data_IF_749654160909
#
_entry.id   IF_749654160909
#
_cell.length_a   1.000
_cell.length_b   1.000
_cell.length_c   1.000
_cell.angle_alpha   90.00
_cell.angle_beta   90.00
_cell.angle_gamma   90.00
#
_symmetry.space_group_name_H-M   'P 1'
#
loop_
_entity.id
_entity.type
_entity.pdbx_description
1 polymer ?
#
# COMPACT_ATOMS: atom_id res chain seq x y z
N UNK A 1 -7.77 8.26 13.93
CA UNK A 1 -7.00 7.61 12.60
C UNK A 1 -6.12 6.74 12.30
N UNK A 2 -5.94 5.62 11.67
CA UNK A 2 -4.90 4.62 11.37
C UNK A 2 -3.78 4.87 10.22
N UNK A 3 -2.54 4.64 10.84
CA UNK A 3 -1.23 4.80 9.68
C UNK A 3 -1.11 3.36 9.09
N UNK A 4 -1.16 2.90 8.33
CA UNK A 4 -0.41 1.49 7.74
C UNK A 4 0.78 1.78 6.58
N UNK A 5 1.59 1.09 7.30
CA UNK A 5 2.84 1.40 6.46
C UNK A 5 3.14 -0.06 5.61
N UNK A 6 3.17 -0.12 4.21
CA UNK A 6 3.30 -1.63 3.49
C UNK A 6 4.97 -1.76 3.23
N UNK A 7 5.55 -2.44 3.81
CA UNK A 7 6.81 -2.60 2.76
C UNK A 7 6.30 -3.18 1.52
N UNK A 8 6.91 -3.14 0.34
CA UNK A 8 6.90 -3.46 -0.88
C UNK A 8 7.78 -3.57 -1.70
N UNK A 9 8.26 -4.79 -2.39
CA UNK A 9 9.18 -5.23 -3.12
C UNK A 9 8.63 -4.81 -4.61
N UNK A 10 9.46 -3.95 -5.39
CA UNK A 10 9.25 -4.74 -6.81
C UNK A 10 8.57 -3.17 -7.13
N UNK A 11 8.50 -2.01 -6.57
CA UNK A 11 8.37 -0.62 -6.83
C UNK A 11 9.66 -0.02 -7.26
N UNK A 12 9.52 0.24 -8.20
CA UNK A 12 11.23 1.06 -9.01
C UNK A 12 10.59 2.14 -9.78
N UNK A 13 9.05 2.88 -10.00
CA UNK A 13 9.54 3.77 -10.57
C UNK A 13 8.06 4.83 -10.36
N UNK A 14 7.49 5.71 -10.91
CA UNK A 14 6.56 6.94 -10.45
C UNK A 14 5.11 6.11 -10.66
N UNK A 15 5.32 5.51 -11.94
CA UNK A 15 4.54 4.91 -12.63
C UNK A 15 3.87 3.55 -11.44
N UNK A 16 4.87 3.02 -10.86
CA UNK A 16 4.66 1.72 -10.33
C UNK A 16 3.82 2.44 -8.52
N UNK A 17 4.05 3.43 -7.98
CA UNK A 17 3.89 4.23 -6.70
C UNK A 17 2.09 4.57 -6.93
N UNK A 18 2.30 4.90 -8.27
CA UNK A 18 0.76 5.61 -8.99
C UNK A 18 -0.35 4.40 -8.65
N UNK A 19 0.16 3.16 -9.70
CA UNK A 19 -0.84 1.93 -9.54
C UNK A 19 -0.66 1.66 -8.18
N UNK A 20 0.09 1.35 -7.09
CA UNK A 20 -0.12 0.92 -6.00
C UNK A 20 -1.37 1.59 -5.08
N UNK A 21 -1.21 3.24 -5.38
CA UNK A 21 -2.35 4.18 -4.54
C UNK A 21 -3.42 4.06 -5.24
N UNK A 22 -3.59 4.00 -6.50
CA UNK A 22 -4.97 3.77 -7.15
C UNK A 22 -5.70 2.14 -7.04
N UNK A 23 -4.99 1.69 -6.87
CA UNK A 23 -4.98 0.18 -5.89
C UNK A 23 -5.68 0.06 -4.87
N UNK A 24 -5.43 0.54 -4.00
CA UNK A 24 -5.33 0.45 -2.62
C UNK A 24 -6.96 2.06 -2.62
N UNK A 25 -6.78 2.75 -3.08
CA UNK A 25 -7.93 3.97 -3.08
C UNK A 25 -9.32 3.34 -3.50
N UNK A 26 -9.10 2.39 -4.85
CA UNK A 26 -10.09 1.65 -5.19
C UNK A 26 -10.96 0.43 -4.26
N UNK A 27 -9.69 -0.41 -3.81
CA UNK A 27 -10.39 -1.62 -3.15
C UNK A 27 -10.67 -0.79 -1.35
N UNK A 28 -10.28 0.19 -0.89
CA UNK A 28 -10.34 0.45 0.27
C UNK A 28 -10.73 1.89 0.60
N UNK A 29 -11.38 1.78 1.52
CA UNK A 29 -11.70 3.16 2.04
C UNK A 29 -10.92 3.78 2.44
N UNK A 30 -9.93 4.68 1.96
CA UNK A 30 -8.84 5.47 2.81
C UNK A 30 -8.80 6.71 2.95
N UNK A 31 -8.65 7.21 3.62
CA UNK A 31 -8.17 9.27 3.68
C UNK A 31 -7.14 9.76 2.57
N UNK A 32 -6.03 8.88 2.64
CA UNK A 32 -4.73 9.34 2.47
C UNK A 32 -4.08 8.26 1.91
N UNK A 33 -3.34 8.20 0.46
CA UNK A 33 -2.58 7.18 0.63
C UNK A 33 -1.73 7.63 -0.40
N UNK A 34 0.24 7.13 0.47
CA UNK A 34 1.45 7.93 -0.35
C UNK A 34 2.60 6.49 -0.30
N UNK A 35 2.89 6.24 -1.31
CA UNK A 35 3.95 5.34 -1.89
C UNK A 35 5.19 5.98 -2.43
N UNK A 36 6.26 5.73 -1.53
CA UNK A 36 7.70 5.83 -2.36
C UNK A 36 8.28 4.61 -2.72
N UNK A 37 8.97 5.10 -4.08
CA UNK A 37 9.21 3.66 -4.79
C UNK A 37 10.53 3.47 -4.16
N UNK A 38 11.69 4.56 -3.81
CA UNK A 38 12.58 4.74 -3.27
C UNK A 38 12.84 4.36 -1.92
N UNK A 39 11.83 4.23 -1.42
CA UNK A 39 12.20 3.35 -0.17
C UNK A 39 11.41 2.18 0.10
N UNK A 40 10.66 1.37 -1.19
CA UNK A 40 10.06 0.35 -0.96
C UNK A 40 8.51 0.50 -0.07
N UNK A 41 7.98 1.78 0.39
CA UNK A 41 7.30 1.82 0.80
C UNK A 41 5.68 2.51 0.63
N UNK A 42 4.66 1.87 1.30
CA UNK A 42 3.27 2.65 1.03
C UNK A 42 2.82 3.12 2.12
N UNK A 43 2.57 4.39 2.61
CA UNK A 43 1.40 4.29 3.45
C UNK A 43 0.26 4.96 3.13
N UNK A 44 -0.54 4.53 4.28
CA UNK A 44 -1.85 5.00 4.06
C UNK A 44 -2.58 5.41 5.13
N UNK A 45 -3.47 6.40 5.20
CA UNK A 45 -3.96 6.88 6.10
C UNK A 45 -5.79 6.56 6.30
N UNK A 46 -6.29 5.89 6.83
CA UNK A 46 -7.51 5.34 7.20
C UNK A 46 -8.59 5.46 8.50
N UNK A 47 -9.71 5.05 8.45
CA UNK A 47 -10.01 5.14 9.48
C UNK A 47 -10.04 3.67 10.48
N UNK A 48 -10.44 2.92 9.65
CA UNK A 48 -9.89 1.49 10.06
C UNK A 48 -8.60 0.79 9.60
N UNK A 49 -8.00 -0.40 10.72
CA UNK A 49 -7.34 -1.04 9.81
C UNK A 49 -7.30 -1.31 8.59
N UNK A 50 -6.06 -1.37 7.60
CA UNK A 50 -6.11 -2.43 6.42
C UNK A 50 -6.23 -3.77 6.47
N UNK A 51 -7.24 -4.41 5.94
CA UNK A 51 -6.88 -5.99 5.83
C UNK A 51 -5.32 -6.28 5.07
N UNK A 52 -4.59 -6.62 5.90
CA UNK A 52 -3.44 -6.89 5.01
C UNK A 52 -3.77 -8.70 4.21
N UNK A 53 -4.43 -9.56 4.17
CA UNK A 53 -4.86 -10.82 3.92
C UNK A 53 -5.21 -10.55 2.26
N UNK A 54 -6.32 -9.39 1.87
CA UNK A 54 -6.25 -8.98 0.92
C UNK A 54 -5.53 -7.90 0.24
N UNK A 55 -4.56 -6.89 0.88
CA UNK A 55 -3.29 -6.51 0.50
C UNK A 55 -2.59 -7.48 -0.20
N UNK A 56 -1.86 -8.29 0.07
CA UNK A 56 -1.10 -9.07 -0.63
C UNK A 56 -1.41 -9.92 -1.39
N UNK A 57 -2.85 -10.47 -1.89
CA UNK A 57 -2.82 -10.83 -3.45
C UNK A 57 -3.06 -9.91 -4.58
N UNK A 58 -3.66 -8.53 -3.98
CA UNK A 58 -3.80 -7.37 -4.80
C UNK A 58 -2.11 -6.88 -5.10
N UNK A 59 -1.39 -6.90 -4.33
CA UNK A 59 -0.21 -6.10 -4.31
C UNK A 59 0.37 -7.36 -5.26
N UNK A 60 0.36 -8.78 -5.18
CA UNK A 60 0.85 -9.52 -6.50
C UNK A 60 0.20 -9.22 -7.22
N UNK A 61 -0.46 -9.09 -7.65
CA UNK A 61 -1.43 -8.77 -8.98
C UNK A 61 -0.70 -8.16 -9.94
N UNK A 62 -0.50 -6.84 -9.27
CA UNK A 62 0.74 -5.89 -9.72
C UNK A 62 1.90 -6.20 -10.34
N UNK A 63 2.80 -7.54 -10.07
CA UNK A 63 3.86 -7.59 -10.39
C UNK A 63 4.95 -7.33 -8.72
N UNK A 64 4.40 -7.13 -7.67
CA UNK A 64 5.08 -6.73 -6.51
C UNK A 64 4.84 -7.60 -5.55
N UNK A 65 5.74 -7.39 -4.33
CA UNK A 65 5.70 -8.45 -3.63
C UNK A 65 5.57 -7.66 -2.00
N UNK A 66 4.45 -7.93 -1.22
CA UNK A 66 4.09 -7.39 -0.27
C UNK A 66 4.97 -8.23 1.33
N UNK A 67 6.06 -7.46 1.85
CA UNK A 67 6.72 -7.89 2.33
C UNK A 67 6.42 -7.69 3.63
N UNK A 68 5.81 -6.87 4.41
CA UNK A 68 5.36 -6.63 5.74
C UNK A 68 4.73 -5.40 5.97
N UNK A 69 3.61 -5.68 6.76
CA UNK A 69 2.23 -4.53 7.24
C UNK A 69 2.52 -4.09 8.42
N UNK A 70 2.91 -2.92 8.74
CA UNK A 70 2.44 -1.77 10.37
C UNK A 70 1.23 -1.34 10.10
N UNK A 71 0.86 -1.46 11.02
CA UNK A 71 0.00 -0.30 11.37
C UNK A 71 -0.03 0.66 13.18
N UNK A 72 -0.11 1.77 13.07
CA UNK A 72 0.19 2.57 14.26
C UNK A 72 -1.25 3.53 13.99
N UNK A 73 -1.87 3.90 15.49
CA UNK A 73 -3.23 4.89 15.51
C UNK A 73 -2.43 6.22 15.82
#
# INVERSE_FOLDING_TARGET
>A
MIKTTLKIEGMRCKMCEAHVNDMIKQSFDVKKVRSSAKDGETVVVSEKALDAEKLGPQIAELGFKLISVSSEE
#
